data_IF_099605785515
#
_entry.id   IF_099605785515
#
_cell.length_a   1.000
_cell.length_b   1.000
_cell.length_c   1.000
_cell.angle_alpha   90.00
_cell.angle_beta   90.00
_cell.angle_gamma   90.00
#
_symmetry.space_group_name_H-M   'P 1'
#
loop_
_entity.id
_entity.type
_entity.pdbx_description
1 polymer ?
#
# COMPACT_ATOMS: atom_id res chain seq x y z
N UNK A 1 12.33 3.94 -10.03
CA UNK A 1 11.62 4.59 -8.59
C UNK A 1 11.65 3.57 -7.46
N UNK A 2 12.22 3.53 -5.96
CA UNK A 2 12.28 2.78 -5.11
C UNK A 2 10.71 2.86 -4.08
N UNK A 3 10.27 2.35 -3.24
CA UNK A 3 9.01 2.63 -2.61
C UNK A 3 10.15 1.55 -1.22
N UNK A 4 10.11 2.38 0.46
CA UNK A 4 9.63 1.21 1.38
C UNK A 4 8.45 0.55 1.90
N UNK A 5 8.59 -0.43 1.74
CA UNK A 5 7.32 -1.48 2.31
C UNK A 5 6.69 -1.03 3.89
N UNK A 6 5.57 -0.31 4.27
CA UNK A 6 5.00 -0.15 5.44
C UNK A 6 6.20 0.55 6.10
N UNK A 7 6.98 1.68 5.26
CA UNK A 7 8.21 2.66 6.74
C UNK A 7 9.38 1.65 6.51
N UNK A 8 9.94 2.27 7.20
CA UNK A 8 11.44 1.62 7.73
C UNK A 8 11.21 0.80 9.04
N UNK A 9 11.62 -0.44 8.60
CA UNK A 9 11.25 -1.31 9.67
C UNK A 9 12.55 -1.53 10.54
N UNK A 10 13.02 -1.49 11.82
CA UNK A 10 14.12 -2.00 12.67
C UNK A 10 14.00 -1.96 14.27
N UNK A 11 14.86 -2.31 14.92
CA UNK A 11 14.53 -2.61 16.55
C UNK A 11 13.76 -1.11 16.90
N UNK A 12 13.99 -0.06 16.48
CA UNK A 12 13.29 1.26 16.71
C UNK A 12 12.12 1.53 16.60
N UNK A 13 11.89 1.27 15.27
CA UNK A 13 10.91 1.86 13.82
C UNK A 13 10.05 -0.17 13.79
N UNK A 14 8.52 0.39 13.99
CA UNK A 14 7.93 -0.50 13.62
C UNK A 14 7.07 -0.22 12.15
N UNK A 15 6.26 -1.24 11.37
CA UNK A 15 5.87 -1.35 10.50
C UNK A 15 4.67 -0.10 10.45
N UNK A 16 3.95 0.87 9.65
CA UNK A 16 2.83 1.35 9.44
C UNK A 16 2.55 2.25 10.71
N UNK A 17 3.61 2.39 11.08
CA UNK A 17 3.54 3.71 11.88
C UNK A 17 4.24 5.03 11.26
N UNK A 18 3.89 6.15 12.37
CA UNK A 18 4.40 7.93 11.62
C UNK A 18 5.49 7.99 11.81
N UNK A 19 6.34 7.40 12.65
CA UNK A 19 7.76 7.23 12.80
C UNK A 19 8.71 6.90 11.83
N UNK A 20 8.12 5.17 11.14
CA UNK A 20 8.80 4.99 10.24
C UNK A 20 8.26 5.14 9.51
N UNK A 21 7.44 5.94 8.66
CA UNK A 21 7.11 6.79 7.40
C UNK A 21 7.75 8.21 7.57
N UNK A 22 8.16 8.60 8.55
CA UNK A 22 8.43 9.85 8.32
C UNK A 22 10.05 9.77 7.95
N UNK A 23 10.57 8.60 8.63
CA UNK A 23 12.29 8.12 8.51
C UNK A 23 12.74 7.65 6.97
N UNK A 24 11.37 7.19 6.48
CA UNK A 24 11.21 6.77 5.35
C UNK A 24 11.65 8.12 4.45
N UNK A 25 10.75 9.59 4.34
CA UNK A 25 10.41 10.24 3.63
C UNK A 25 12.10 11.14 4.09
N UNK A 26 12.67 10.87 5.63
CA UNK A 26 13.94 11.85 5.33
C UNK A 26 15.18 11.18 4.37
N UNK A 27 15.27 9.92 4.57
CA UNK A 27 15.74 8.88 3.63
C UNK A 27 15.95 9.29 1.48
N UNK A 28 14.58 10.11 1.31
CA UNK A 28 14.11 10.17 0.16
C UNK A 28 13.27 9.32 -0.37
N UNK A 29 12.85 8.40 0.52
CA UNK A 29 12.11 7.87 -0.11
C UNK A 29 10.07 7.67 -0.90
N UNK A 30 9.66 6.88 -1.35
CA UNK A 30 8.56 7.00 -0.98
C UNK A 30 7.98 5.52 -0.58
N UNK A 31 6.93 5.41 0.20
CA UNK A 31 6.20 4.39 0.67
C UNK A 31 4.96 3.63 0.19
N UNK A 32 5.23 2.39 0.54
CA UNK A 32 4.05 1.99 0.37
C UNK A 32 3.20 1.39 1.81
N UNK A 33 2.16 1.45 1.87
CA UNK A 33 1.12 0.87 2.95
C UNK A 33 -0.07 0.81 3.02
N UNK A 34 -0.64 -0.26 3.96
CA UNK A 34 -1.64 -0.77 3.38
C UNK A 34 -2.84 0.24 4.46
N UNK A 35 -4.29 0.07 3.75
CA UNK A 35 -5.31 0.52 4.82
C UNK A 35 -6.92 -0.43 4.80
N UNK A 36 -7.19 0.13 5.80
CA UNK A 36 -8.78 -0.68 6.50
C UNK A 36 -9.40 0.73 6.42
N UNK A 37 -11.10 0.65 6.52
CA UNK A 37 -11.75 1.58 7.25
C UNK A 37 -12.43 0.90 8.47
N UNK A 38 -12.40 1.74 9.37
CA UNK A 38 -12.88 1.39 10.94
C UNK A 38 -14.42 1.31 10.86
N UNK A 39 -14.95 0.97 11.79
CA UNK A 39 -16.61 0.87 11.77
C UNK A 39 -17.61 2.63 11.27
N UNK A 40 -16.42 3.39 12.14
CA UNK A 40 -16.92 4.69 12.01
C UNK A 40 -16.11 5.46 10.73
N UNK A 41 -15.47 4.67 9.87
CA UNK A 41 -15.51 5.17 8.20
C UNK A 41 -13.88 5.88 8.31
N UNK A 42 -13.19 5.79 9.16
CA UNK A 42 -11.69 6.55 9.30
C UNK A 42 -11.01 5.19 8.69
N UNK A 43 -9.90 5.83 7.94
CA UNK A 43 -8.93 4.79 7.25
C UNK A 43 -7.67 5.23 8.31
N UNK A 44 -7.48 3.80 8.60
CA UNK A 44 -5.91 3.87 9.48
C UNK A 44 -5.15 2.57 8.40
N UNK A 45 -3.90 3.52 8.58
CA UNK A 45 -2.36 2.60 8.17
C UNK A 45 -2.00 1.04 8.71
N UNK A 46 -2.60 0.13 8.48
CA UNK A 46 -3.04 -1.53 8.89
C UNK A 46 -2.54 -2.17 8.04
N UNK A 47 -1.76 -3.78 8.42
CA UNK A 47 -1.83 -4.57 7.77
C UNK A 47 -2.74 -5.93 7.88
N UNK A 48 -3.00 -5.83 8.76
CA UNK A 48 -3.30 -7.62 9.23
C UNK A 48 -5.41 -7.23 8.83
N UNK A 49 -6.42 -7.83 9.11
CA UNK A 49 -7.88 -7.56 9.20
C UNK A 49 -8.09 -8.01 10.51
N UNK A 50 -7.80 -8.68 11.46
CA UNK A 50 -7.73 -8.21 12.95
C UNK A 50 -6.40 -7.61 13.75
N UNK A 51 -6.70 -7.16 15.03
CA UNK A 51 -5.61 -6.90 15.98
C UNK A 51 -4.95 -7.94 16.97
N UNK A 52 -5.38 -9.46 16.10
CA UNK A 52 -4.70 -10.62 16.67
C UNK A 52 -2.89 -9.88 16.78
N UNK A 53 -2.80 -9.95 15.74
CA UNK A 53 -0.79 -10.15 15.68
C UNK A 53 -0.09 -9.23 16.42
N UNK A 54 -0.57 -7.84 16.61
CA UNK A 54 0.04 -6.76 17.12
C UNK A 54 0.06 -6.89 18.17
N UNK A 55 -1.27 -6.79 18.67
CA UNK A 55 -2.27 -6.15 20.04
C UNK A 55 -2.50 -7.13 20.92
N UNK A 56 -2.88 -8.26 20.48
CA UNK A 56 -2.96 -10.14 21.00
C UNK A 56 -5.06 -9.63 21.47
N UNK A 57 -5.29 -9.19 20.62
CA UNK A 57 -6.97 -9.03 20.60
C UNK A 57 -7.29 -9.18 19.32
N UNK A 58 -8.12 -10.24 19.66
CA UNK A 58 -9.04 -11.42 18.33
C UNK A 58 -10.13 -10.46 18.17
N UNK A 59 -9.57 -9.46 17.69
CA UNK A 59 -11.12 -7.71 17.16
C UNK A 59 -10.50 -7.28 16.21
N UNK A 60 -11.96 -7.69 14.62
CA UNK A 60 -11.67 -7.54 13.51
C UNK A 60 -11.89 -5.58 13.33
N UNK A 61 -10.90 -5.01 12.48
CA UNK A 61 -11.13 -3.27 12.01
C UNK A 61 -12.17 -3.12 12.01
N UNK A 62 -12.97 -3.80 10.56
CA UNK A 62 -14.11 -3.60 10.32
C UNK A 62 -15.19 -3.12 11.19
N UNK A 63 -15.27 -3.82 12.49
CA UNK A 63 -16.45 -3.76 13.73
C UNK A 63 -15.97 -3.13 14.82
N UNK A 64 -14.89 -2.02 14.68
CA UNK A 64 -14.37 -1.02 15.76
C UNK A 64 -14.19 0.51 15.53
N UNK A 65 -14.83 0.95 16.26
CA UNK A 65 -14.33 2.51 16.07
C UNK A 65 -13.00 2.80 16.37
N UNK A 66 -12.63 3.98 15.61
CA UNK A 66 -10.74 4.29 15.55
C UNK A 66 -10.70 4.67 16.72
N UNK A 67 -11.56 5.41 17.74
CA UNK A 67 -11.27 5.41 19.36
C UNK A 67 -10.73 4.21 20.13
N UNK A 68 -11.99 3.27 19.77
CA UNK A 68 -10.99 1.77 20.25
C UNK A 68 -9.95 0.90 19.81
N UNK A 69 -9.68 1.31 18.79
CA UNK A 69 -8.61 0.34 18.41
C UNK A 69 -7.69 1.74 19.04
N UNK A 70 -7.49 3.05 18.85
CA UNK A 70 -6.76 3.36 19.59
C UNK A 70 -6.45 3.61 21.23
N UNK A 71 -7.34 3.14 21.94
CA UNK A 71 -7.52 2.95 23.05
C UNK A 71 -6.69 1.40 23.40
N UNK A 72 -7.11 0.42 22.30
CA UNK A 72 -6.03 -1.15 22.30
C UNK A 72 -4.69 -0.61 22.08
N UNK A 73 -4.26 -0.17 21.26
CA UNK A 73 -3.10 0.49 20.47
C UNK A 73 -2.37 1.03 21.80
N UNK A 74 -2.43 2.12 22.49
CA UNK A 74 -1.90 2.51 23.53
C UNK A 74 -1.36 1.83 24.43
N UNK A 75 -2.50 0.46 24.98
CA UNK A 75 -1.96 0.02 26.01
C UNK A 75 -0.29 -0.56 25.46
N UNK A 76 -0.08 -0.81 24.39
CA UNK A 76 1.35 -1.45 23.60
C UNK A 76 1.99 -0.06 23.56
N UNK A 77 1.96 0.85 24.06
CA UNK A 77 2.71 2.10 23.62
C UNK A 77 2.73 2.60 21.91
N UNK A 78 1.70 2.06 21.61
CA UNK A 78 1.47 2.70 19.66
C UNK A 78 0.20 3.02 19.52
N UNK A 79 0.25 4.16 18.31
CA UNK A 79 -0.71 4.82 18.15
C UNK A 79 -0.89 4.29 16.52
N UNK A 80 -2.01 3.46 16.35
CA UNK A 80 -2.23 3.09 14.60
C UNK A 80 -2.79 4.31 13.85
N UNK A 81 -1.99 4.65 13.11
CA UNK A 81 -2.23 6.14 11.85
C UNK A 81 -2.90 5.77 11.44
N UNK A 82 -4.00 7.44 11.22
CA UNK A 82 -4.64 7.49 10.25
C UNK A 82 -4.21 8.26 8.90
N UNK A 83 -4.53 7.19 8.19
CA UNK A 83 -4.33 8.43 6.78
C UNK A 83 -4.04 9.40 6.68
N UNK A 84 -4.87 10.32 6.96
CA UNK A 84 -4.84 11.60 6.64
C UNK A 84 -3.55 12.08 7.42
N UNK A 85 -3.00 11.68 8.55
CA UNK A 85 -1.72 12.25 9.20
C UNK A 85 -0.37 11.67 8.65
N UNK A 86 -0.68 10.57 7.50
CA UNK A 86 0.63 9.85 6.75
C UNK A 86 0.35 11.33 5.49
N UNK A 87 -0.66 11.01 5.05
CA UNK A 87 -0.74 12.35 3.78
C UNK A 87 0.24 13.14 4.48
N UNK A 88 -0.32 14.12 5.18
CA UNK A 88 0.63 15.78 6.06
C UNK A 88 1.65 14.90 6.56
N UNK A 89 1.96 13.83 6.55
CA UNK A 89 3.72 13.75 7.02
C UNK A 89 4.06 13.82 5.33
N UNK A 90 3.58 13.48 4.58
CA UNK A 90 4.07 13.56 3.35
C UNK A 90 4.83 14.37 2.58
N UNK A 91 3.68 15.40 2.90
CA UNK A 91 3.58 17.01 2.14
C UNK A 91 3.39 17.14 0.65
N UNK A 92 2.78 15.98 0.45
CA UNK A 92 2.75 15.96 -1.19
C UNK A 92 4.44 15.74 -1.95
N UNK A 93 5.26 15.70 -1.30
CA UNK A 93 6.61 15.83 -1.72
C UNK A 93 6.65 14.13 -2.31
N UNK A 94 6.87 13.01 -1.78
CA UNK A 94 7.10 11.98 -1.67
C UNK A 94 5.79 10.68 -2.50
N UNK A 95 6.08 9.85 -3.48
CA UNK A 95 4.95 9.01 -3.84
C UNK A 95 4.23 8.03 -2.57
N UNK A 96 2.76 7.64 -2.27
CA UNK A 96 2.54 6.70 -1.96
C UNK A 96 1.60 6.07 -2.33
N UNK A 97 2.18 4.36 -2.33
CA UNK A 97 0.76 3.57 -2.84
C UNK A 97 0.23 3.54 -1.56
N UNK A 98 -0.84 3.28 -1.55
CA UNK A 98 -2.00 2.66 -0.61
C UNK A 98 -2.68 1.58 -1.15
N UNK A 99 -2.23 0.69 -0.53
CA UNK A 99 -2.62 -0.78 -0.34
C UNK A 99 -4.53 -0.99 0.20
N UNK A 100 -5.73 -1.07 -0.72
CA UNK A 100 -6.86 -1.31 -0.15
C UNK A 100 -6.96 -2.28 0.06
N UNK A 101 -6.75 -3.02 1.59
CA UNK A 101 -6.89 -4.50 1.69
C UNK A 101 -7.98 -5.12 1.71
N UNK A 102 -8.88 -4.70 2.46
CA UNK A 102 -10.51 -5.23 2.09
C UNK A 102 -11.11 -4.69 0.90
N UNK A 103 -12.42 -5.42 0.24
CA UNK A 103 -13.20 -4.63 -0.32
C UNK A 103 -14.21 -3.70 0.07
N UNK A 104 -13.67 -2.25 -0.49
CA UNK A 104 -14.55 -1.16 0.15
C UNK A 104 -15.91 -1.34 -0.51
N UNK A 105 -16.89 -0.20 -0.54
CA UNK A 105 -18.29 0.05 -0.88
C UNK A 105 -17.93 1.62 -1.69
N UNK A 106 -18.38 1.58 -2.41
CA UNK A 106 -18.65 2.54 -3.51
C UNK A 106 -18.47 3.95 -2.72
N UNK A 107 -19.26 3.88 -1.73
CA UNK A 107 -19.03 5.73 -0.77
C UNK A 107 -17.66 5.64 -0.06
N UNK A 108 -17.14 4.11 0.79
CA UNK A 108 -15.90 4.52 1.14
C UNK A 108 -14.71 4.69 -0.06
N UNK A 109 -15.09 4.04 -1.19
CA UNK A 109 -14.05 4.41 -1.86
C UNK A 109 -14.29 6.10 -2.76
N UNK A 110 -15.65 6.48 -2.42
CA UNK A 110 -15.40 8.17 -2.76
C UNK A 110 -14.80 8.68 -1.55
N UNK A 111 -15.13 8.57 -0.28
CA UNK A 111 -14.59 8.93 0.44
C UNK A 111 -13.10 9.57 0.80
N UNK A 112 -12.54 8.27 0.35
CA UNK A 112 -10.97 7.70 -0.06
C UNK A 112 -10.52 8.62 -0.66
N UNK A 113 -11.40 9.06 -2.17
CA UNK A 113 -10.87 9.91 -3.35
C UNK A 113 -10.91 11.60 -2.78
N UNK A 114 -11.70 12.04 -1.77
CA UNK A 114 -11.92 13.13 -1.51
C UNK A 114 -11.19 13.55 -0.22
N UNK A 115 -10.65 12.73 0.45
CA UNK A 115 -9.80 12.11 1.28
C UNK A 115 -8.19 12.80 1.36
N UNK A 116 -8.28 12.01 -0.20
CA UNK A 116 -6.28 12.22 -0.89
C UNK A 116 -6.63 13.10 -1.63
N UNK A 117 -7.41 13.73 -2.13
CA UNK A 117 -8.09 14.74 -3.54
C UNK A 117 -6.58 15.75 -3.49
N UNK A 118 -6.09 16.32 -2.51
CA UNK A 118 -4.59 17.36 -2.66
C UNK A 118 -3.46 16.56 -2.44
N UNK A 119 -3.39 15.35 -2.98
CA UNK A 119 -2.18 14.86 -2.78
C UNK A 119 -1.92 13.53 -3.65
N UNK A 120 -1.67 14.77 -5.24
CA UNK A 120 -1.54 13.90 -6.43
C UNK A 120 -0.24 13.28 -6.40
N UNK A 121 0.51 12.56 -5.90
CA UNK A 121 1.66 11.61 -5.60
C UNK A 121 0.73 10.46 -5.42
N UNK A 122 -0.63 10.37 -4.72
CA UNK A 122 -0.82 9.27 -4.12
C UNK A 122 -1.29 8.09 -5.20
N UNK A 123 -0.95 6.89 -5.01
CA UNK A 123 -1.50 5.80 -6.30
C UNK A 123 -1.74 4.39 -5.40
N UNK A 124 -3.54 4.63 -6.04
CA UNK A 124 -4.37 3.51 -5.07
C UNK A 124 -4.02 2.21 -5.47
N UNK A 125 -3.78 1.10 -4.91
CA UNK A 125 -3.42 -0.65 -5.02
C UNK A 125 -3.94 -1.76 -4.47
N UNK A 126 -4.72 -2.73 -4.79
CA UNK A 126 -5.45 -3.98 -4.24
C UNK A 126 -5.02 -4.88 -4.83
N UNK A 127 -5.39 -6.01 -4.12
CA UNK A 127 -5.23 -7.68 -4.63
C UNK A 127 -6.78 -7.74 -4.71
N UNK A 128 -7.34 -6.87 -4.36
CA UNK A 128 -9.11 -7.08 -4.70
C UNK A 128 -9.40 -5.95 -5.68
N UNK A 129 -8.78 -6.51 -7.04
CA UNK A 129 -9.24 -5.46 -8.24
C UNK A 129 -10.49 -5.03 -8.25
N UNK A 130 -11.44 -5.24 -7.24
CA UNK A 130 -12.85 -4.65 -7.91
C UNK A 130 -12.58 -2.99 -7.27
N UNK A 131 -12.01 -3.25 -5.80
CA UNK A 131 -11.63 -2.12 -5.68
C UNK A 131 -11.02 -0.64 -6.86
N UNK A 132 -10.36 -0.70 -7.79
CA UNK A 132 -9.47 -0.30 -8.55
C UNK A 132 -10.66 -0.17 -9.72
N UNK A 133 -10.54 -1.23 -9.93
CA UNK A 133 -12.43 -0.59 -10.99
C UNK A 133 -13.69 0.30 -10.63
N UNK A 134 -13.98 0.21 -9.35
CA UNK A 134 -14.81 0.75 -8.81
C UNK A 134 -13.94 1.95 -8.50
N UNK A 135 -13.02 2.39 -8.33
CA UNK A 135 -12.32 3.95 -7.98
C UNK A 135 -12.21 4.80 -9.17
N UNK A 136 -11.94 3.71 -10.29
CA UNK A 136 -12.29 4.18 -11.73
C UNK A 136 -13.28 4.70 -12.60
N UNK A 137 -14.29 4.04 -11.87
CA UNK A 137 -15.67 4.52 -12.24
C UNK A 137 -15.97 5.87 -11.85
N UNK A 138 -15.89 5.80 -10.18
CA UNK A 138 -16.17 7.35 -9.34
C UNK A 138 -15.32 8.08 -10.17
N UNK A 139 -13.84 7.84 -10.60
CA UNK A 139 -12.82 8.99 -11.65
C UNK A 139 -11.82 8.34 -11.86
N UNK A 140 -12.37 8.63 -13.31
CA UNK A 140 -11.75 8.31 -14.64
C UNK A 140 -9.67 8.10 -14.49
N UNK A 141 -9.20 9.12 -13.92
CA UNK A 141 -7.99 10.14 -14.45
C UNK A 141 -7.18 9.47 -12.63
N UNK A 142 -7.96 8.37 -11.45
CA UNK A 142 -6.88 8.44 -10.43
C UNK A 142 -5.80 7.46 -11.20
N UNK A 143 -4.92 7.45 -10.13
CA UNK A 143 -3.90 6.77 -10.48
C UNK A 143 -3.96 5.69 -9.36
N UNK A 144 -4.22 4.69 -10.23
CA UNK A 144 -4.12 3.30 -9.89
C UNK A 144 -3.17 1.98 -10.23
N UNK A 145 -3.01 1.09 -9.44
CA UNK A 145 -2.17 -0.26 -9.76
C UNK A 145 -3.00 -1.59 -9.80
N UNK A 146 -2.89 -2.46 -10.29
CA UNK A 146 -3.07 -4.12 -9.83
C UNK A 146 -2.32 -4.61 -8.86
N UNK A 147 -2.11 -5.29 -7.77
CA UNK A 147 -1.69 -6.00 -6.99
C UNK A 147 -1.50 -7.76 -7.68
N UNK A 148 -0.74 -8.38 -7.98
CA UNK A 148 0.06 -10.09 -8.30
C UNK A 148 0.54 -10.59 -7.04
N UNK A 149 0.16 -11.60 -6.90
CA UNK A 149 0.88 -12.55 -5.69
C UNK A 149 1.23 -13.61 -6.49
N UNK A 150 2.44 -14.63 -6.24
CA UNK A 150 3.19 -15.09 -6.84
C UNK A 150 2.34 -16.60 -7.71
N UNK A 151 1.36 -16.86 -7.18
CA UNK A 151 0.67 -17.73 -8.01
C UNK A 151 -0.27 -17.14 -9.08
N UNK A 152 -0.55 -16.29 -9.15
CA UNK A 152 -0.94 -15.68 -10.26
C UNK A 152 -0.70 -16.10 -11.70
N UNK A 153 -1.07 -16.25 -12.94
CA UNK A 153 -0.99 -17.42 -13.66
C UNK A 153 -0.47 -15.58 -14.78
N UNK A 154 0.50 -15.69 -15.41
CA UNK A 154 0.83 -14.83 -16.82
C UNK A 154 -0.44 -14.48 -17.21
N UNK A 155 -0.91 -15.46 -17.91
CA UNK A 155 -1.86 -15.17 -18.69
C UNK A 155 -3.18 -13.94 -18.10
N UNK A 156 -3.03 -14.04 -16.72
CA UNK A 156 -4.09 -13.28 -16.07
C UNK A 156 -3.64 -11.52 -15.82
N UNK A 157 -2.25 -12.01 -15.47
CA UNK A 157 -1.61 -10.90 -15.32
C UNK A 157 -1.45 -9.72 -16.53
N UNK A 158 -1.26 -10.87 -18.08
CA UNK A 158 -0.93 -9.74 -19.33
C UNK A 158 -2.25 -9.22 -19.70
N UNK A 159 -3.41 -9.98 -19.76
CA UNK A 159 -5.22 -9.56 -19.56
C UNK A 159 -5.69 -8.71 -19.46
N UNK A 160 -4.96 -8.42 -18.07
CA UNK A 160 -5.47 -7.19 -17.18
C UNK A 160 -4.79 -6.26 -17.66
N UNK A 161 -3.25 -6.23 -17.04
CA UNK A 161 -2.56 -5.37 -18.02
C UNK A 161 -2.67 -4.20 -18.83
N UNK A 162 -3.69 -4.80 -19.89
CA UNK A 162 -4.53 -4.32 -20.97
C UNK A 162 -5.68 -3.43 -20.88
N UNK A 163 -5.90 -3.15 -19.59
CA UNK A 163 -6.62 -1.83 -18.94
C UNK A 163 -5.95 -0.45 -19.46
N UNK A 164 -6.43 0.06 -20.34
CA UNK A 164 -5.99 1.43 -20.84
C UNK A 164 -5.40 2.45 -19.21
N UNK A 165 -6.93 2.12 -18.12
CA UNK A 165 -6.55 3.35 -17.28
C UNK A 165 -5.87 2.82 -15.80
N UNK A 166 -5.00 1.46 -16.06
CA UNK A 166 -4.31 1.36 -14.86
C UNK A 166 -2.78 1.28 -15.24
N UNK A 167 -2.31 2.33 -14.57
CA UNK A 167 -0.58 3.15 -14.31
C UNK A 167 0.15 2.44 -14.23
N UNK A 168 -0.13 1.32 -13.34
CA UNK A 168 1.40 0.25 -12.81
C UNK A 168 0.46 -0.88 -12.43
N UNK A 169 1.53 -1.99 -12.49
CA UNK A 169 1.59 -3.23 -12.14
C UNK A 169 2.63 -3.32 -10.38
N UNK A 170 1.91 -4.09 -9.38
CA UNK A 170 2.99 -4.24 -8.14
C UNK A 170 2.76 -6.02 -8.55
N UNK A 171 3.91 -6.16 -8.46
CA UNK A 171 4.22 -8.04 -8.85
C UNK A 171 4.83 -8.83 -7.64
N UNK A 172 4.44 -9.86 -7.48
CA UNK A 172 5.36 -10.32 -6.92
C UNK A 172 7.00 -10.61 -7.42
N UNK A 173 8.14 -10.62 -6.53
CA UNK A 173 9.16 -9.69 -6.89
C UNK A 173 9.34 -11.86 -7.79
N UNK A 174 8.77 -12.71 -7.80
CA UNK A 174 9.08 -14.26 -8.54
C UNK A 174 9.11 -13.91 -9.81
N UNK A 175 8.16 -12.63 -10.27
CA UNK A 175 8.06 -12.32 -11.99
C UNK A 175 8.97 -11.42 -11.96
N UNK A 176 9.98 -11.10 -11.47
CA UNK A 176 11.41 -10.07 -11.77
C UNK A 176 11.85 -10.44 -13.00
N UNK A 177 12.30 -11.81 -13.54
CA UNK A 177 12.75 -12.47 -14.69
C UNK A 177 12.41 -13.04 -15.57
N UNK A 178 11.26 -12.56 -15.36
CA UNK A 178 9.53 -13.35 -16.74
C UNK A 178 9.80 -12.63 -18.06
N UNK A 179 10.41 -13.07 -19.07
CA UNK A 179 10.19 -12.36 -19.92
C UNK A 179 9.23 -12.25 -20.59
N UNK A 180 7.92 -12.64 -20.66
CA UNK A 180 6.59 -12.20 -20.86
C UNK A 180 6.58 -11.18 -20.19
N UNK A 181 6.08 -10.92 -18.86
CA UNK A 181 5.94 -9.78 -17.83
C UNK A 181 6.93 -8.72 -18.14
N UNK A 182 8.72 -8.74 -18.72
CA UNK A 182 9.12 -7.95 -19.18
C UNK A 182 8.94 -6.86 -20.34
N UNK A 183 8.07 -7.56 -21.13
CA UNK A 183 7.64 -7.08 -22.10
C UNK A 183 5.93 -6.31 -22.04
N UNK A 184 5.95 -6.35 -20.64
CA UNK A 184 4.53 -5.43 -20.76
C UNK A 184 4.70 -4.05 -20.40
N UNK A 185 3.91 -2.61 -21.13
CA UNK A 185 4.54 -1.62 -21.47
C UNK A 185 3.73 -0.73 -20.13
N UNK A 186 3.83 -1.36 -19.23
CA UNK A 186 3.00 -0.45 -18.00
C UNK A 186 4.66 -0.13 -16.80
N UNK A 187 4.47 0.27 -15.92
CA UNK A 187 5.08 0.49 -14.61
C UNK A 187 5.01 -0.86 -13.98
N UNK A 188 5.95 -1.27 -13.82
CA UNK A 188 6.01 -2.21 -12.66
C UNK A 188 6.88 -2.21 -11.13
N UNK A 189 6.41 -2.79 -10.38
CA UNK A 189 7.11 -2.55 -9.10
C UNK A 189 6.86 -4.47 -8.12
N UNK A 190 7.88 -4.45 -7.97
CA UNK A 190 7.91 -5.41 -7.53
C UNK A 190 8.18 -5.60 -5.85
N UNK A 191 7.35 -6.53 -5.04
CA UNK A 191 7.57 -6.76 -3.82
C UNK A 191 7.71 -8.34 -3.26
N UNK A 192 8.11 -8.86 -2.41
CA UNK A 192 8.55 -7.45 -1.45
C UNK A 192 10.26 -8.25 -1.21
N UNK A 193 11.44 -6.64 -1.63
CA UNK A 193 12.91 -7.12 -1.28
C UNK A 193 12.91 -7.14 0.04
N UNK A 194 14.01 -8.29 0.32
CA UNK A 194 13.97 -8.22 2.29
C UNK A 194 15.46 -8.10 2.48
N UNK A 195 16.32 -8.13 1.20
CA UNK A 195 18.06 -7.76 2.03
C UNK A 195 18.36 -7.21 0.86
N UNK A 196 19.63 -6.41 1.14
CA UNK A 196 20.36 -5.85 0.29
C UNK A 196 20.98 -6.59 -0.78
N UNK A 197 21.16 -7.71 -0.90
CA UNK A 197 21.95 -8.47 -2.08
C UNK A 197 20.90 -8.55 -3.37
N UNK A 198 19.87 -8.78 -2.72
CA UNK A 198 18.78 -8.40 -3.93
C UNK A 198 18.15 -7.25 -4.17
N UNK A 199 18.12 -6.31 -3.22
CA UNK A 199 18.18 -4.89 -3.92
C UNK A 199 18.86 -4.79 -4.86
N UNK A 200 20.85 -4.88 -4.58
CA UNK A 200 21.84 -4.67 -5.26
C UNK A 200 21.15 -5.40 -7.06
N UNK A 201 20.80 -6.41 -6.67
CA UNK A 201 20.74 -7.09 -8.31
C UNK A 201 19.72 -6.61 -8.80
N UNK A 202 18.93 -6.07 -8.03
CA UNK A 202 17.36 -5.76 -9.30
C UNK A 202 17.30 -4.04 -9.00
N UNK A 203 17.60 -3.26 -8.09
CA UNK A 203 17.67 -2.15 -8.24
C UNK A 203 18.19 -1.30 -9.63
N UNK A 204 18.93 -1.44 -10.07
CA UNK A 204 19.44 -0.77 -11.19
C UNK A 204 18.56 -0.72 -12.68
N UNK A 205 17.12 -1.86 -12.83
CA UNK A 205 17.07 -2.05 -13.75
C UNK A 205 15.20 -2.51 -13.64
N UNK A 206 14.86 -2.20 -12.12
CA UNK A 206 13.47 -2.37 -11.55
C UNK A 206 13.25 -1.60 -10.98
N UNK A 207 11.88 -1.24 -10.28
CA UNK A 207 11.03 -0.36 -9.35
C UNK A 207 10.81 -1.21 -8.93
N UNK A 208 11.29 -1.28 -7.35
CA UNK A 208 11.25 -2.14 -5.77
C UNK A 208 10.27 -1.66 -5.15
N UNK A 209 9.94 -2.76 -4.57
CA UNK A 209 9.29 -2.02 -2.69
C UNK A 209 9.54 -3.36 -1.90
N UNK A 210 10.75 -2.56 -0.78
CA UNK A 210 11.65 -3.29 -0.41
C UNK A 210 11.63 -2.89 1.22
N UNK A 211 11.98 -3.72 2.20
CA UNK A 211 11.87 -3.73 3.32
C UNK A 211 13.36 -4.19 4.00
N UNK A 212 13.77 -3.71 5.18
CA UNK A 212 15.30 -4.09 5.79
C UNK A 212 16.17 -3.65 5.04
N UNK A 213 16.93 -2.88 4.57
CA UNK A 213 18.02 -2.56 4.04
C UNK A 213 18.92 -1.48 4.57
#
# INVERSE_FOLDING_TARGET
MHLIHRGIVNKRYKENLLESFNQSFKKGYGIETDIHATKDGKFICFHDFTLKKTFKKNLSIKNLNYSKINEISSKFNKTVPLLKDLLKCSKNRYPLFIEIKPTFSKSLLAKLLKETSKFTKSVFISFKHKNIYNLLKIKKNTKVGLSFSAPTSIKNIIKKSNCKNINCLILDKYFINNKRIKKIKKNKYFYTVKNKKEFMKYSKKNNLIFENL
#
